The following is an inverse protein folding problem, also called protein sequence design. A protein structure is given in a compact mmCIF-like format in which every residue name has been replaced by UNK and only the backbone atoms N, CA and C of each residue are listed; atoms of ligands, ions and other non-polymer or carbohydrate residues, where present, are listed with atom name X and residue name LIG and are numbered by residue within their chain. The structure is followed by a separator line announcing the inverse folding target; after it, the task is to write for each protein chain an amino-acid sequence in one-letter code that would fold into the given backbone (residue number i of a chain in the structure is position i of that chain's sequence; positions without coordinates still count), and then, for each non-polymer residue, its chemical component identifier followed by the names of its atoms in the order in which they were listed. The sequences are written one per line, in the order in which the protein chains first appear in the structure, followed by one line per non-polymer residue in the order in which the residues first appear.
data_IF_958563986322
#
_entry.id   IF_958563986322
#
_cell.length_a   1.000
_cell.length_b   1.000
_cell.length_c   1.000
_cell.angle_alpha   90.00
_cell.angle_beta   90.00
_cell.angle_gamma   90.00
#
_symmetry.space_group_name_H-M   'P 1'
#
loop_
_entity.id
_entity.type
_entity.pdbx_description
1 polymer ?
#
# COMPACT_ATOMS: atom_id res chain seq x y z
N UNK A 1 -4.32 -4.45 -0.81
CA UNK A 1 -3.50 -5.78 -0.60
C UNK A 1 -3.32 -6.70 -1.90
N UNK A 2 -4.97 -7.46 -1.63
CA UNK A 2 -5.51 -8.19 -3.01
C UNK A 2 -5.00 -8.19 -4.33
N UNK A 3 -5.19 -6.64 -4.87
CA UNK A 3 -5.22 -5.86 -5.86
C UNK A 3 -3.53 -6.57 -6.46
N UNK A 4 -2.79 -6.36 -5.16
CA UNK A 4 -1.49 -5.82 -6.05
C UNK A 4 -0.66 -7.20 -5.62
N UNK A 5 -1.18 -8.29 -4.81
CA UNK A 5 -0.73 -9.73 -4.33
C UNK A 5 -1.46 -10.53 -6.72
N UNK A 6 -2.35 -9.95 -6.89
CA UNK A 6 -3.06 -10.17 -8.22
C UNK A 6 -2.32 -9.39 -9.35
N UNK A 7 -1.49 -9.12 -8.91
CA UNK A 7 -0.99 -7.63 -9.92
C UNK A 7 -1.75 -6.49 -10.76
N UNK A 8 -2.51 -6.35 -9.99
CA UNK A 8 -3.43 -5.21 -10.57
C UNK A 8 -3.10 -3.79 -9.71
N UNK A 9 -1.68 -3.49 -10.43
CA UNK A 9 -1.14 -2.04 -9.52
C UNK A 9 -1.89 -0.87 -9.81
N UNK A 10 -2.65 -0.82 -10.86
CA UNK A 10 -3.57 0.22 -10.66
C UNK A 10 -4.82 0.30 -10.17
N UNK A 11 -5.19 -0.59 -9.69
CA UNK A 11 -6.43 -1.08 -9.37
C UNK A 11 -7.90 -0.61 -10.22
N UNK A 12 -7.52 -0.97 -11.62
CA UNK A 12 -8.36 -1.20 -12.57
C UNK A 12 -9.89 -1.76 -12.34
N UNK A 13 -10.15 -2.65 -11.58
CA UNK A 13 -11.24 -3.38 -10.35
C UNK A 13 -12.09 -1.89 -9.83
N UNK A 14 -11.21 -1.21 -9.26
CA UNK A 14 -11.97 -0.19 -8.42
C UNK A 14 -11.77 -0.71 -6.81
N UNK A 15 -11.62 0.28 -5.76
CA UNK A 15 -11.91 -0.27 -4.78
C UNK A 15 -12.48 0.98 -3.68
N UNK A 16 -13.75 0.21 -3.15
CA UNK A 16 -14.59 1.81 -2.65
C UNK A 16 -14.23 2.58 -1.72
N UNK A 17 -13.60 3.65 -1.85
CA UNK A 17 -13.19 4.69 -0.81
C UNK A 17 -11.47 4.86 -1.29
N UNK A 18 -11.01 4.18 -2.18
CA UNK A 18 -9.26 4.16 -3.03
C UNK A 18 -9.49 4.81 -4.16
N UNK A 19 -8.84 6.02 -4.08
CA UNK A 19 -8.59 7.02 -5.48
C UNK A 19 -7.83 6.01 -6.40
N UNK A 20 -7.73 6.30 -7.74
CA UNK A 20 -7.40 4.88 -8.73
C UNK A 20 -5.79 5.66 -8.75
N UNK A 21 -5.07 4.79 -8.69
CA UNK A 21 -3.33 4.98 -9.22
C UNK A 21 -3.17 5.24 -10.58
N UNK A 22 -2.22 6.37 -10.53
CA UNK A 22 -1.80 6.75 -12.12
C UNK A 22 -1.21 5.42 -13.05
N UNK A 23 -0.94 5.20 -14.13
CA UNK A 23 -0.32 4.51 -14.87
C UNK A 23 0.85 4.63 -14.60
N UNK A 24 2.15 5.61 -14.46
CA UNK A 24 3.17 5.87 -13.99
C UNK A 24 3.08 5.89 -12.34
N UNK A 25 2.86 6.04 -11.71
CA UNK A 25 2.90 5.70 -10.24
C UNK A 25 2.28 4.34 -9.94
N UNK A 26 1.98 3.53 -10.87
CA UNK A 26 1.31 1.98 -11.08
C UNK A 26 2.69 0.94 -11.33
N UNK A 27 3.06 1.92 -12.40
CA UNK A 27 4.57 0.94 -12.80
C UNK A 27 5.71 1.09 -11.81
N UNK A 28 5.75 2.18 -11.45
CA UNK A 28 7.11 2.28 -10.15
C UNK A 28 6.58 1.30 -9.21
N UNK A 29 5.36 1.40 -8.63
CA UNK A 29 5.31 0.31 -7.68
C UNK A 29 5.33 -1.05 -7.87
N UNK A 30 5.03 -1.59 -9.55
CA UNK A 30 5.29 -2.64 -9.81
C UNK A 30 6.58 -3.28 -9.98
N UNK A 31 7.41 -1.92 -10.26
CA UNK A 31 8.67 -2.29 -10.65
C UNK A 31 9.38 -2.22 -8.96
N UNK A 32 9.25 -1.26 -8.15
CA UNK A 32 9.58 -1.61 -6.94
C UNK A 32 9.29 -3.32 -6.28
N UNK A 33 8.06 -3.63 -6.01
CA UNK A 33 8.14 -5.29 -5.96
C UNK A 33 8.14 -5.93 -6.51
N UNK A 34 8.71 -5.96 -7.61
CA UNK A 34 9.32 -7.16 -8.89
C UNK A 34 10.52 -7.08 -8.25
N UNK A 35 11.24 -5.98 -8.12
CA UNK A 35 12.69 -5.54 -8.29
C UNK A 35 13.25 -6.10 -6.83
N UNK A 36 12.26 -6.25 -5.89
CA UNK A 36 12.45 -7.00 -4.40
C UNK A 36 12.53 -8.38 -4.56
N UNK A 37 11.71 -9.02 -5.45
CA UNK A 37 12.30 -10.47 -6.07
C UNK A 37 11.38 -11.40 -5.25
N UNK A 38 10.22 -11.11 -3.80
CA UNK A 38 9.17 -12.15 -3.70
C UNK A 38 7.78 -12.28 -3.72
N UNK A 39 7.20 -12.73 -3.98
CA UNK A 39 5.72 -12.61 -4.44
C UNK A 39 4.90 -12.56 -2.25
N UNK A 40 4.25 -11.25 -2.89
CA UNK A 40 3.34 -10.49 -1.60
C UNK A 40 2.25 -11.64 -0.99
N UNK A 41 1.77 -11.39 0.01
CA UNK A 41 1.07 -12.52 0.77
C UNK A 41 0.27 -11.07 0.83
N UNK A 42 -1.01 -11.72 1.47
CA UNK A 42 -2.11 -11.01 2.21
C UNK A 42 -1.51 -10.62 3.73
N UNK A 43 -1.93 -9.32 4.39
CA UNK A 43 -1.26 -8.81 5.48
C UNK A 43 -2.60 -9.88 6.58
N UNK A 44 -1.30 -10.42 7.21
CA UNK A 44 -1.66 -11.06 8.43
C UNK A 44 -2.13 -10.14 9.77
N UNK A 45 -2.36 -10.13 10.60
CA UNK A 45 -2.82 -9.34 11.84
C UNK A 45 -1.90 -8.99 12.51
N UNK A 46 -0.48 -9.49 12.43
CA UNK A 46 0.87 -8.97 12.75
C UNK A 46 1.08 -7.69 12.16
N UNK A 47 0.78 -7.23 10.66
CA UNK A 47 0.81 -6.24 10.17
C UNK A 47 0.64 -4.81 10.69
N UNK A 48 -0.55 -5.13 11.82
CA UNK A 48 -0.84 -3.78 12.51
C UNK A 48 0.33 -3.90 13.91
N UNK A 49 0.39 -4.46 13.91
CA UNK A 49 1.85 -4.15 15.19
C UNK A 49 2.71 -3.31 14.84
N UNK A 50 3.14 -3.32 13.80
CA UNK A 50 4.17 -2.19 13.35
C UNK A 50 3.43 -1.10 12.71
N UNK A 51 2.53 -1.31 12.22
CA UNK A 51 2.01 -0.28 11.07
C UNK A 51 2.35 1.30 11.97
N UNK A 52 2.10 2.42 11.22
CA UNK A 52 2.34 3.34 11.64
C UNK A 52 1.27 4.65 11.13
N UNK A 53 0.66 5.64 11.88
CA UNK A 53 -0.10 6.28 11.66
C UNK A 53 0.12 7.75 11.98
N UNK A 54 0.63 9.05 11.23
CA UNK A 54 0.93 9.93 11.60
C UNK A 54 0.01 11.29 10.98
N UNK A 55 -0.57 12.32 11.73
CA UNK A 55 -1.15 13.50 11.31
C UNK A 55 0.26 14.37 10.18
N UNK A 56 -0.23 14.50 9.12
CA UNK A 56 0.86 15.34 8.44
C UNK A 56 0.10 16.14 7.25
N UNK A 57 0.26 17.57 7.16
CA UNK A 57 0.22 18.20 6.27
C UNK A 57 -1.33 18.08 5.56
N UNK A 58 -2.59 18.00 6.46
CA UNK A 58 -4.24 17.71 6.28
C UNK A 58 -4.61 16.45 5.52
N UNK A 59 -3.52 15.48 5.98
CA UNK A 59 -3.93 14.08 5.80
C UNK A 59 -3.23 12.65 7.02
N UNK A 60 -3.61 12.03 7.02
CA UNK A 60 -2.97 10.90 7.42
C UNK A 60 -2.01 10.32 6.93
N UNK A 61 -0.33 10.36 7.12
CA UNK A 61 -0.05 9.18 6.72
C UNK A 61 0.00 8.05 7.38
N UNK A 62 -0.16 6.72 6.55
CA UNK A 62 -0.34 5.53 7.24
C UNK A 62 0.43 4.70 6.54
N UNK A 63 1.97 3.94 7.04
CA UNK A 63 3.02 2.89 6.23
C UNK A 63 2.63 2.09 6.86
N UNK A 64 2.36 0.69 6.32
CA UNK A 64 2.42 -0.97 6.62
C UNK A 64 3.04 -1.65 6.23
N UNK A 65 3.90 -2.40 7.11
CA UNK A 65 4.78 -3.15 6.15
C UNK A 65 3.90 -4.58 5.66
N UNK A 66 4.59 -4.56 4.22
CA UNK A 66 4.34 -5.67 3.59
C UNK A 66 4.62 -6.66 3.80
N UNK A 67 4.06 -8.19 3.29
CA UNK A 67 4.52 -9.74 3.54
C UNK A 67 4.66 -10.40 2.39
N UNK A 68 5.66 -11.14 2.86
CA UNK A 68 6.05 -11.77 1.74
C UNK A 68 6.19 -13.77 1.93
N UNK A 69 5.55 -14.05 0.57
CA UNK A 69 5.90 -16.16 0.93
C UNK A 69 7.10 -16.62 1.77
N UNK A 70 8.10 -15.30 1.36
CA UNK A 70 9.25 -16.22 1.46
C UNK A 70 10.05 -15.78 3.20
N UNK A 71 9.31 -14.40 3.28
CA UNK A 71 10.21 -14.23 4.66
C UNK A 71 9.30 -13.36 6.00
N UNK A 72 7.71 -13.52 5.54
CA UNK A 72 6.63 -13.28 6.40
C UNK A 72 7.12 -11.54 6.59
N UNK A 73 7.13 -11.23 7.70
CA UNK A 73 7.37 -9.41 7.76
C UNK A 73 8.28 -9.17 6.74
N UNK A 74 8.44 -8.62 5.24
CA UNK A 74 9.56 -7.96 4.68
C UNK A 74 9.89 -5.96 4.94
N UNK A 75 10.65 -5.60 4.49
CA UNK A 75 11.20 -4.15 5.00
C UNK A 75 10.43 -3.44 3.31
N UNK A 76 9.63 -3.98 2.42
CA UNK A 76 8.66 -3.42 1.74
C UNK A 76 7.41 -2.61 2.65
N UNK A 77 7.56 -1.29 2.53
CA UNK A 77 6.43 -0.57 3.08
C UNK A 77 5.46 -0.27 2.22
N UNK A 78 4.43 -0.05 2.63
CA UNK A 78 2.82 0.60 1.43
C UNK A 78 2.46 2.01 2.32
N UNK A 79 2.85 2.77 1.81
CA UNK A 79 2.69 4.24 2.26
C UNK A 79 1.51 5.01 1.75
N UNK A 80 0.31 5.05 1.90
CA UNK A 80 -0.98 5.35 2.03
C UNK A 80 -1.39 6.71 2.30
N UNK A 81 -1.78 7.52 1.85
CA UNK A 81 -2.11 8.81 2.68
C UNK A 81 -4.26 8.80 2.32
N UNK A 82 -4.15 9.13 3.69
CA UNK A 82 -5.92 8.85 4.12
C UNK A 82 -6.30 10.64 4.28
N UNK A 83 -7.08 10.83 3.84
CA UNK A 83 -8.26 11.96 3.95
C UNK A 83 -9.47 12.24 4.52
N UNK A 84 -9.49 13.29 5.27
CA UNK A 84 -11.44 12.77 5.96
C UNK A 84 -11.50 13.30 5.00
N UNK A 85 -13.03 12.74 4.95
CA UNK A 85 -14.08 13.29 4.00
C UNK A 85 -15.29 13.07 4.73
N UNK A 86 -16.11 14.56 5.61
CA UNK A 86 -17.37 13.86 6.50
C UNK A 86 -17.12 13.12 7.43
N UNK A 87 -17.85 12.05 7.41
CA UNK A 87 -18.19 10.93 8.10
C UNK A 87 -17.13 9.82 7.69
N UNK A 88 -17.17 9.71 6.51
CA UNK A 88 -15.87 8.89 5.61
C UNK A 88 -14.33 9.34 5.42
N UNK A 89 -13.74 8.37 4.82
CA UNK A 89 -12.32 8.31 5.05
C UNK A 89 -12.51 7.96 2.86
N UNK A 90 -11.17 8.60 2.76
CA UNK A 90 -10.56 8.35 0.91
C UNK A 90 -8.56 8.06 1.28
N UNK A 91 -8.51 6.88 0.65
CA UNK A 91 -7.64 6.80 0.78
C UNK A 91 -7.15 6.66 -0.26
N UNK A 92 -5.58 7.26 -0.84
CA UNK A 92 -4.35 7.49 -1.67
C UNK A 92 -3.01 6.68 -1.77
N UNK A 93 -3.14 5.38 -2.33
CA UNK A 93 -1.69 4.79 -2.21
C UNK A 93 -1.10 5.76 -2.88
N UNK A 94 0.33 6.14 -1.90
CA UNK A 94 1.34 7.21 -2.13
C UNK A 94 2.69 6.53 -2.82
N UNK A 95 3.36 5.69 -2.57
CA UNK A 95 3.98 4.52 -2.91
C UNK A 95 4.59 3.14 -2.67
N UNK A 96 5.24 2.58 -3.06
CA UNK A 96 5.68 1.03 -2.14
C UNK A 96 7.12 1.41 -2.21
N UNK A 97 7.82 0.81 -1.18
CA UNK A 97 9.58 0.93 -1.34
C UNK A 97 10.14 0.37 0.47
N UNK A 98 11.20 0.25 0.17
CA UNK A 98 11.96 -0.16 0.86
C UNK A 98 13.06 1.41 1.90
N UNK A 99 12.59 1.54 2.82
CA UNK A 99 12.74 2.69 3.48
C UNK A 99 14.26 2.84 4.40
#
# INVERSE_FOLDING_TARGET
MEAFKDKDFTLARGIACVRPISVEDAEGIADNIQNYGALLISLPEEAWQTSVCQWQEGHWSVMVDLFTESEGASDLVLHVRVYENGSAFVFEVHLVYVP
#
